data_IF_908514646585
#
_entry.id   IF_908514646585
#
_cell.length_a   1.000
_cell.length_b   1.000
_cell.length_c   1.000
_cell.angle_alpha   90.00
_cell.angle_beta   90.00
_cell.angle_gamma   90.00
#
_symmetry.space_group_name_H-M   'P 1'
#
loop_
_entity.id
_entity.type
_entity.pdbx_description
1 polymer ?
#
# COMPACT_ATOMS: atom_id res chain seq x y z
N UNK A 1 2.68 11.97 -13.78
CA UNK A 1 2.09 12.33 -15.30
C UNK A 1 0.95 11.15 -15.36
N UNK A 2 0.04 11.41 -15.33
CA UNK A 2 -1.31 10.54 -15.90
C UNK A 2 -1.05 9.33 -16.67
N UNK A 3 -1.36 8.24 -16.51
CA UNK A 3 -1.66 6.92 -17.22
C UNK A 3 -2.55 6.90 -17.90
N UNK A 4 -1.98 6.52 -19.26
CA UNK A 4 -3.17 6.51 -20.26
C UNK A 4 -3.87 5.38 -19.94
N UNK A 5 -5.51 5.09 -20.45
CA UNK A 5 -6.16 4.04 -20.37
C UNK A 5 -5.22 2.41 -20.52
N UNK A 6 -4.33 2.43 -22.04
CA UNK A 6 -3.65 1.55 -21.98
C UNK A 6 -2.11 0.69 -20.92
N UNK A 7 -1.72 1.81 -20.55
CA UNK A 7 -0.93 1.78 -19.30
C UNK A 7 -1.39 1.54 -18.32
N UNK A 8 -2.58 1.27 -18.20
CA UNK A 8 -3.74 0.88 -16.66
C UNK A 8 -3.80 -0.11 -17.37
N UNK A 9 -4.25 -0.72 -18.52
CA UNK A 9 -4.47 -2.03 -18.43
C UNK A 9 -3.15 -3.18 -18.33
N UNK A 10 -1.48 -2.36 -19.32
CA UNK A 10 -0.71 -3.18 -18.85
C UNK A 10 -0.36 -3.15 -17.10
N UNK A 11 -0.69 -2.55 -16.92
CA UNK A 11 0.04 -2.16 -14.85
C UNK A 11 -1.06 -3.23 -14.27
N UNK A 12 -2.27 -3.75 -14.82
CA UNK A 12 -3.25 -4.55 -14.26
C UNK A 12 -2.72 -5.81 -14.43
N UNK A 13 -2.60 -6.25 -15.53
CA UNK A 13 -2.19 -7.34 -16.33
C UNK A 13 -0.72 -7.77 -15.40
N UNK A 14 0.46 -7.11 -15.56
CA UNK A 14 1.68 -6.92 -14.68
C UNK A 14 1.49 -7.36 -13.46
N UNK A 15 0.81 -6.53 -13.03
CA UNK A 15 0.36 -6.48 -10.98
C UNK A 15 -0.57 -8.36 -11.07
N UNK A 16 -1.01 -8.62 -11.83
CA UNK A 16 -2.11 -10.27 -11.75
C UNK A 16 -1.02 -11.37 -12.42
N UNK A 17 0.17 -10.97 -13.00
CA UNK A 17 1.14 -11.90 -13.31
C UNK A 17 2.00 -12.13 -12.08
N UNK A 18 2.74 -10.90 -11.71
CA UNK A 18 3.67 -10.84 -10.38
C UNK A 18 2.51 -11.78 -9.40
N UNK A 19 1.55 -11.26 -9.03
CA UNK A 19 0.82 -11.61 -7.77
C UNK A 19 0.59 -13.25 -7.67
N UNK A 20 0.40 -13.88 -8.88
CA UNK A 20 -0.70 -14.85 -9.15
C UNK A 20 0.47 -15.82 -9.32
N UNK A 21 1.66 -15.74 -10.53
CA UNK A 21 2.59 -16.36 -11.12
C UNK A 21 4.37 -16.17 -10.21
N UNK A 22 4.33 -14.94 -9.82
CA UNK A 22 5.85 -14.94 -9.05
C UNK A 22 6.46 -13.85 -10.37
N UNK A 23 7.10 -12.93 -9.71
CA UNK A 23 8.47 -12.08 -11.02
C UNK A 23 8.75 -12.88 -11.55
N UNK A 24 9.51 -13.92 -11.55
CA UNK A 24 9.66 -14.01 -13.24
C UNK A 24 9.00 -14.56 -14.27
N UNK A 25 7.79 -14.93 -14.10
CA UNK A 25 6.57 -15.03 -15.26
C UNK A 25 6.79 -13.54 -15.62
N UNK A 26 6.52 -12.42 -15.10
CA UNK A 26 6.49 -11.22 -15.91
C UNK A 26 7.43 -11.34 -16.86
N UNK A 27 7.33 -11.89 -18.10
CA UNK A 27 7.58 -11.68 -19.41
C UNK A 27 6.61 -10.91 -20.69
N UNK A 28 7.51 -10.57 -21.21
CA UNK A 28 7.17 -9.72 -22.38
C UNK A 28 6.05 -10.52 -23.34
N UNK A 29 6.15 -11.66 -23.24
CA UNK A 29 5.26 -12.56 -24.11
C UNK A 29 4.30 -12.94 -23.39
N UNK A 30 4.02 -13.45 -21.73
CA UNK A 30 2.87 -13.65 -21.24
C UNK A 30 2.32 -12.48 -20.50
N UNK A 31 2.78 -11.23 -20.66
CA UNK A 31 1.94 -9.98 -20.79
C UNK A 31 1.64 -9.98 -21.95
N UNK A 32 1.79 -9.70 -23.13
CA UNK A 32 1.36 -9.93 -24.86
C UNK A 32 0.03 -10.52 -24.67
N UNK A 33 0.01 -11.85 -24.22
CA UNK A 33 -0.73 -12.80 -24.56
C UNK A 33 -2.11 -12.49 -23.50
N UNK A 34 -1.37 -11.89 -21.91
CA UNK A 34 -3.07 -11.63 -21.14
C UNK A 34 -3.39 -10.68 -21.91
N UNK A 35 -2.76 -9.59 -22.59
CA UNK A 35 -3.82 -8.58 -22.79
C UNK A 35 -4.55 -8.16 -24.19
N UNK A 36 -3.78 -9.63 -24.77
CA UNK A 36 -4.34 -9.75 -26.39
C UNK A 36 -3.46 -9.01 -27.51
N UNK A 37 -2.03 -8.62 -27.57
CA UNK A 37 -1.59 -7.49 -28.15
C UNK A 37 0.15 -8.70 -28.45
N UNK A 38 0.24 -7.87 -29.22
CA UNK A 38 1.96 -8.16 -29.68
C UNK A 38 2.99 -7.77 -28.73
N UNK A 39 3.71 -8.28 -28.70
CA UNK A 39 5.10 -7.97 -28.12
C UNK A 39 5.52 -6.71 -28.59
N UNK A 40 6.01 -6.27 -29.97
CA UNK A 40 5.69 -5.25 -30.50
C UNK A 40 5.02 -3.99 -29.82
N UNK A 41 3.72 -4.23 -29.70
CA UNK A 41 2.65 -3.25 -29.63
C UNK A 41 3.17 -2.66 -27.88
N UNK A 42 3.54 -3.67 -27.05
CA UNK A 42 3.87 -3.46 -25.52
C UNK A 42 5.30 -2.75 -25.42
N UNK A 43 6.57 -2.78 -26.03
CA UNK A 43 7.36 -1.99 -26.40
C UNK A 43 7.57 -0.40 -26.56
N UNK A 44 6.19 -0.02 -26.94
CA UNK A 44 5.57 1.12 -27.44
C UNK A 44 5.52 2.33 -25.93
N UNK A 45 4.85 1.09 -24.85
CA UNK A 45 4.67 1.83 -23.38
C UNK A 45 5.58 1.46 -22.25
N UNK A 46 7.01 0.48 -22.52
CA UNK A 46 7.75 0.41 -21.47
C UNK A 46 8.63 -0.06 -22.25
N UNK A 47 9.96 -0.16 -21.83
CA UNK A 47 11.17 -0.83 -22.42
C UNK A 47 11.59 -2.17 -22.17
N UNK A 48 11.54 -2.34 -20.59
CA UNK A 48 11.73 -3.58 -20.23
C UNK A 48 11.01 -3.59 -19.34
N UNK A 49 11.13 -5.23 -18.35
CA UNK A 49 10.64 -5.54 -17.29
C UNK A 49 10.52 -4.76 -15.96
N UNK A 50 11.38 -4.40 -15.64
CA UNK A 50 12.18 -3.53 -14.76
C UNK A 50 11.43 -2.41 -14.62
N UNK A 51 11.16 -1.68 -15.70
CA UNK A 51 10.40 -0.21 -15.89
C UNK A 51 8.96 -0.35 -15.85
N UNK A 52 8.34 -1.60 -15.87
CA UNK A 52 7.01 -2.00 -15.20
C UNK A 52 6.76 -2.27 -14.12
N UNK A 53 7.65 -2.54 -13.11
CA UNK A 53 7.83 -2.54 -11.74
C UNK A 53 7.56 -1.31 -11.22
N UNK A 54 8.43 -0.19 -11.72
CA UNK A 54 8.86 0.86 -11.50
C UNK A 54 7.71 1.96 -11.65
N UNK A 55 6.87 1.42 -12.75
CA UNK A 55 5.40 1.79 -12.96
C UNK A 55 4.21 1.63 -12.22
N UNK A 56 4.78 0.24 -11.23
CA UNK A 56 3.68 0.03 -10.57
C UNK A 56 3.86 0.30 -9.22
N UNK A 57 5.46 0.54 -9.12
CA UNK A 57 5.20 1.16 -7.24
C UNK A 57 5.09 2.70 -7.52
N UNK A 58 5.19 3.86 -8.77
CA UNK A 58 4.96 4.52 -8.86
C UNK A 58 3.04 4.94 -9.15
N UNK A 59 2.62 3.69 -9.61
CA UNK A 59 1.03 4.25 -9.50
C UNK A 59 0.92 3.52 -8.00
N UNK A 60 1.28 3.06 -6.77
CA UNK A 60 1.20 2.63 -5.53
C UNK A 60 1.14 4.33 -5.07
N UNK A 61 2.52 4.91 -5.50
CA UNK A 61 2.86 6.00 -4.94
C UNK A 61 1.72 6.77 -4.86
N UNK A 62 2.00 7.16 -6.03
CA UNK A 62 0.28 8.33 -6.33
C UNK A 62 -0.59 7.88 -5.28
N UNK A 63 -1.62 7.10 -5.62
CA UNK A 63 -2.68 6.61 -4.75
C UNK A 63 -2.33 6.97 -3.49
N UNK A 64 -1.16 6.63 -2.93
CA UNK A 64 -0.62 6.69 -1.21
C UNK A 64 -0.75 8.46 -0.99
N UNK A 65 -0.07 9.16 -1.82
CA UNK A 65 -0.07 10.45 -1.83
C UNK A 65 -1.56 11.36 -2.44
N UNK A 66 -2.47 10.76 -3.03
CA UNK A 66 -3.95 11.10 -2.60
C UNK A 66 -4.53 11.04 -1.17
N UNK A 67 -4.28 10.29 -0.63
CA UNK A 67 -5.06 9.73 0.45
C UNK A 67 -4.55 10.80 1.93
N UNK A 68 -2.64 10.92 1.43
CA UNK A 68 -2.48 11.87 2.72
C UNK A 68 -2.36 13.34 2.36
N UNK A 69 -2.68 13.61 1.04
CA UNK A 69 -3.38 15.02 0.62
C UNK A 69 -4.23 15.40 0.82
N UNK A 70 -5.39 13.84 1.07
CA UNK A 70 -6.83 13.98 1.38
C UNK A 70 -6.87 14.36 2.65
N UNK A 71 -6.44 13.92 3.80
CA UNK A 71 -5.79 14.16 5.12
C UNK A 71 -5.46 15.55 5.59
N UNK A 72 -4.17 16.10 4.36
CA UNK A 72 -3.54 17.50 4.75
C UNK A 72 -4.69 17.97 4.14
N UNK A 73 -5.86 18.35 3.65
CA UNK A 73 -6.77 19.25 2.98
C UNK A 73 -8.17 19.39 3.71
N UNK A 74 -8.26 18.31 4.54
CA UNK A 74 -9.29 17.90 5.10
C UNK A 74 -9.03 18.69 6.97
N UNK A 75 -10.07 19.01 7.52
CA UNK A 75 -10.01 19.47 8.71
C UNK A 75 -9.83 18.67 10.21
N UNK A 76 -9.11 17.15 9.75
CA UNK A 76 -9.35 15.70 10.36
C UNK A 76 -8.41 16.66 11.69
N UNK A 77 -8.95 15.86 12.66
CA UNK A 77 -8.22 16.10 13.93
C UNK A 77 -6.75 14.30 13.81
N UNK A 78 -6.25 14.91 14.78
CA UNK A 78 -4.78 13.86 14.45
C UNK A 78 -5.06 12.49 14.40
N UNK A 79 -6.28 12.07 15.21
CA UNK A 79 -6.80 10.53 15.60
C UNK A 79 -7.40 10.43 14.36
N UNK A 80 -8.49 11.02 14.09
CA UNK A 80 -9.31 11.08 12.63
C UNK A 80 -7.84 11.05 11.52
N UNK A 81 -6.83 11.42 11.44
CA UNK A 81 -5.68 11.85 10.12
C UNK A 81 -5.21 9.93 10.36
N UNK A 82 -4.70 9.45 11.82
CA UNK A 82 -4.74 8.27 11.66
C UNK A 82 -5.57 6.93 11.23
N UNK A 83 -6.98 7.11 11.86
CA UNK A 83 -7.98 6.26 11.16
C UNK A 83 -8.53 6.51 9.72
N UNK A 84 -8.53 7.41 8.97
CA UNK A 84 -8.77 7.65 7.82
C UNK A 84 -7.60 6.69 6.89
N UNK A 85 -6.45 7.28 6.98
CA UNK A 85 -5.14 6.71 6.66
C UNK A 85 -5.16 5.36 6.52
N UNK A 86 -5.26 4.47 7.86
CA UNK A 86 -5.39 3.04 8.45
C UNK A 86 -6.61 2.70 7.13
N UNK A 87 -7.64 2.93 7.33
CA UNK A 87 -9.21 2.63 6.59
C UNK A 87 -9.17 2.67 5.18
N UNK A 88 -8.70 3.60 4.40
CA UNK A 88 -7.90 3.93 3.13
C UNK A 88 -7.50 2.55 2.65
N UNK A 89 -6.20 2.19 3.28
CA UNK A 89 -5.41 1.25 3.06
C UNK A 89 -6.14 -0.37 3.26
N UNK A 90 -7.02 -0.48 3.78
CA UNK A 90 -8.11 -1.76 4.17
C UNK A 90 -9.26 -1.52 2.70
N UNK A 91 -9.36 -0.45 2.70
CA UNK A 91 -10.23 -0.29 1.08
C UNK A 91 -9.44 -0.33 -0.02
N UNK A 92 -8.36 0.15 -0.21
CA UNK A 92 -7.40 -0.11 -1.37
C UNK A 92 -7.02 -1.43 -1.56
N UNK A 93 -6.81 -2.26 -0.35
CA UNK A 93 -6.03 -3.69 -0.78
C UNK A 93 -7.53 -4.56 -1.11
N UNK A 94 -8.65 -4.17 -0.29
CA UNK A 94 -9.98 -4.60 -0.44
C UNK A 94 -10.06 -4.93 -2.27
N UNK A 95 -10.03 -3.97 -3.15
CA UNK A 95 -10.50 -2.97 -3.64
C UNK A 95 -9.30 -3.99 -5.19
N UNK A 96 -7.97 -3.88 -5.03
CA UNK A 96 -6.99 -4.46 -5.51
C UNK A 96 -6.15 -5.83 -4.65
N UNK A 97 -6.77 -6.63 -4.33
CA UNK A 97 -5.95 -7.88 -3.66
C UNK A 97 -4.52 -8.39 -4.18
N UNK A 98 -4.43 -8.12 -5.75
CA UNK A 98 -3.16 -8.55 -6.25
C UNK A 98 -1.95 -7.18 -5.84
N UNK A 99 -2.73 -6.15 -6.04
CA UNK A 99 -2.14 -5.39 -5.79
C UNK A 99 -1.26 -5.06 -4.62
N UNK A 100 -1.67 -5.40 -3.17
CA UNK A 100 -1.35 -5.93 -1.78
C UNK A 100 -0.23 -7.05 -2.19
N UNK A 101 -0.88 -8.27 -2.67
CA UNK A 101 0.45 -9.05 -3.03
C UNK A 101 1.90 -8.74 -3.26
N UNK A 102 1.72 -7.92 -4.45
CA UNK A 102 3.07 -7.31 -4.75
C UNK A 102 3.69 -6.58 -4.37
N UNK A 103 3.03 -5.44 -3.14
CA UNK A 103 3.33 -4.58 -2.52
C UNK A 103 3.99 -5.44 -0.71
N UNK A 104 3.47 -6.25 -0.70
CA UNK A 104 4.13 -6.47 0.44
C UNK A 104 4.53 -7.92 -0.32
N UNK A 105 5.31 -8.40 -0.95
CA UNK A 105 6.39 -8.93 -1.57
C UNK A 105 7.69 -8.66 -1.20
N UNK A 106 8.15 -9.71 0.03
CA UNK A 106 9.63 -9.39 0.25
C UNK A 106 10.72 -9.62 -0.91
N UNK A 107 10.46 -11.09 -1.61
CA UNK A 107 10.96 -11.19 -2.81
C UNK A 107 11.17 -10.39 -4.05
N UNK A 108 10.05 -9.67 -3.77
CA UNK A 108 10.14 -8.77 -5.31
C UNK A 108 11.43 -7.34 -4.86
N UNK A 109 11.47 -7.23 -3.79
CA UNK A 109 12.29 -6.28 -3.83
C UNK A 109 13.66 -6.45 -2.59
N UNK A 110 14.09 -7.81 -2.53
CA UNK A 110 15.09 -7.95 -1.94
C UNK A 110 16.35 -7.97 -3.13
N UNK A 111 15.91 -8.42 -4.27
CA UNK A 111 16.94 -9.04 -5.44
C UNK A 111 16.99 -7.73 -6.50
N UNK A 112 16.30 -6.58 -6.21
CA UNK A 112 16.79 -5.46 -6.98
C UNK A 112 16.58 -4.33 -6.30
N UNK A 113 18.12 -3.52 -6.45
CA UNK A 113 18.54 -2.58 -5.36
C UNK A 113 17.59 -1.22 -5.97
N UNK A 114 17.14 -0.87 -6.81
CA UNK A 114 16.15 0.20 -7.41
C UNK A 114 14.61 0.08 -7.07
N UNK A 115 14.24 -0.80 -6.63
CA UNK A 115 12.87 -1.40 -6.60
C UNK A 115 12.85 -1.20 -4.93
N UNK A 116 13.77 -1.53 -4.13
CA UNK A 116 14.33 -1.33 -2.65
C UNK A 116 14.01 0.03 -2.49
N UNK A 117 15.02 0.40 -3.16
CA UNK A 117 14.81 1.79 -2.90
C UNK A 117 13.94 2.81 -2.65
N UNK A 118 13.19 2.56 -3.95
CA UNK A 118 11.72 3.76 -4.51
C UNK A 118 10.71 2.62 -3.56
N UNK A 119 10.33 1.46 -2.97
CA UNK A 119 9.53 1.05 -2.06
C UNK A 119 10.29 1.94 -0.18
N UNK A 120 10.82 1.95 -0.40
CA UNK A 120 11.68 1.90 0.73
C UNK A 120 11.41 3.89 1.36
N UNK A 121 11.42 4.53 -0.25
CA UNK A 121 11.20 5.87 -0.25
C UNK A 121 9.26 5.93 0.17
N UNK A 122 9.07 4.92 -0.35
CA UNK A 122 7.15 5.51 -0.65
C UNK A 122 7.05 5.31 0.91
N UNK A 123 7.61 4.12 1.78
CA UNK A 123 7.16 3.72 2.87
C UNK A 123 7.46 4.55 4.23
N UNK A 124 8.78 5.06 3.59
CA UNK A 124 9.68 6.47 4.73
C UNK A 124 8.52 7.62 4.82
N UNK A 125 7.95 8.23 3.75
CA UNK A 125 6.70 8.97 3.31
C UNK A 125 5.64 8.84 4.16
N UNK A 126 4.89 7.31 3.98
CA UNK A 126 4.13 6.94 5.23
C UNK A 126 4.44 7.25 6.96
N UNK A 127 5.57 6.43 7.07
CA UNK A 127 5.80 6.38 8.60
C UNK A 127 6.28 7.68 9.02
N UNK A 128 6.74 9.18 7.89
CA UNK A 128 7.03 10.26 9.00
C UNK A 128 5.26 10.91 8.93
N UNK A 129 4.21 10.75 7.90
CA UNK A 129 3.23 11.43 7.75
C UNK A 129 2.51 10.90 9.22
N UNK A 130 2.11 9.29 9.46
CA UNK A 130 1.39 8.97 10.77
C UNK A 130 1.92 9.27 11.90
N UNK A 131 3.80 8.79 11.50
CA UNK A 131 4.09 9.27 13.05
C UNK A 131 3.68 10.61 13.59
N UNK A 132 3.74 11.61 12.60
CA UNK A 132 3.41 13.16 13.15
C UNK A 132 2.26 13.35 13.53
N UNK A 133 1.14 12.78 12.71
CA UNK A 133 -0.26 12.55 13.44
C UNK A 133 -0.60 11.68 15.33
N UNK A 134 0.42 10.90 15.37
CA UNK A 134 0.92 10.11 16.45
C UNK A 134 1.10 11.59 17.50
N UNK A 135 2.46 12.14 16.90
CA UNK A 135 3.22 12.64 17.79
C UNK A 135 2.28 14.08 18.09
N UNK A 136 1.26 14.69 17.55
CA UNK A 136 0.59 15.28 17.44
C UNK A 136 -1.05 14.99 18.25
N UNK A 137 -1.06 14.07 18.48
CA UNK A 137 -2.11 13.45 19.12
C UNK A 137 -1.76 13.18 20.60
N UNK A 138 -0.38 12.81 20.69
CA UNK A 138 -0.08 13.17 21.93
C UNK A 138 0.07 14.55 22.80
N UNK A 139 0.68 15.08 22.05
CA UNK A 139 0.73 16.28 22.41
C UNK A 139 -0.51 17.26 22.95
N UNK A 140 -1.41 16.80 22.34
CA UNK A 140 -3.15 16.91 22.61
C UNK A 140 -3.50 16.28 23.68
N UNK A 141 -2.49 15.50 24.02
CA UNK A 141 -3.26 14.44 25.43
C UNK A 141 -4.58 13.66 24.94
N UNK A 142 -4.57 13.29 23.88
CA UNK A 142 -5.60 12.25 23.30
C UNK A 142 -5.49 10.86 22.91
N UNK A 143 -3.64 10.17 23.07
CA UNK A 143 -3.60 8.97 23.31
C UNK A 143 -1.94 8.88 24.18
N UNK A 144 -1.79 7.81 24.71
CA UNK A 144 -0.43 7.60 25.60
C UNK A 144 0.57 8.35 25.00
N UNK A 145 1.87 8.53 25.79
CA UNK A 145 2.91 9.50 25.71
C UNK A 145 4.16 8.29 25.71
N UNK A 146 3.78 7.95 26.79
CA UNK A 146 5.41 6.55 27.48
C UNK A 146 5.56 5.67 26.19
N UNK A 147 4.58 5.50 24.86
CA UNK A 147 5.41 5.04 23.60
C UNK A 147 5.92 6.28 22.61
N UNK A 148 7.23 5.55 21.75
CA UNK A 148 7.43 6.71 21.04
C UNK A 148 6.50 6.33 20.04
N UNK A 149 6.36 7.58 19.06
CA UNK A 149 5.39 7.90 17.77
C UNK A 149 5.99 6.58 16.98
N UNK A 150 7.42 6.08 16.85
CA UNK A 150 7.38 5.00 16.30
C UNK A 150 7.20 3.66 16.50
N UNK A 151 7.00 3.10 18.14
CA UNK A 151 6.32 2.54 18.56
C UNK A 151 4.73 1.93 18.22
N UNK A 152 4.25 2.99 18.35
CA UNK A 152 3.07 3.07 18.13
C UNK A 152 2.65 2.98 16.57
N UNK A 153 3.70 3.67 15.57
CA UNK A 153 3.40 3.55 14.19
C UNK A 153 3.59 1.79 13.52
N UNK A 154 4.23 1.53 14.62
CA UNK A 154 4.43 -0.21 13.83
C UNK A 154 3.40 -1.07 14.49
N UNK A 155 2.71 -0.67 15.86
CA UNK A 155 1.46 -1.37 16.34
C UNK A 155 0.28 -1.22 15.50
N UNK A 156 -0.09 -0.24 15.11
CA UNK A 156 -0.78 0.13 14.18
C UNK A 156 -0.54 -0.21 12.77
N UNK A 157 -0.07 0.20 12.09
CA UNK A 157 0.71 -0.17 10.66
C UNK A 157 1.16 -1.43 10.10
N UNK A 158 1.87 -1.81 11.60
CA UNK A 158 2.23 -3.38 11.54
C UNK A 158 1.04 -4.18 11.80
N UNK A 159 0.07 -3.98 12.51
CA UNK A 159 -1.05 -4.96 12.95
C UNK A 159 -2.40 -4.47 11.35
N UNK A 160 -2.19 -3.81 10.25
CA UNK A 160 -2.88 -3.22 9.61
C UNK A 160 -2.20 -4.22 8.17
N UNK A 161 -0.75 -4.39 7.87
CA UNK A 161 0.02 -4.73 7.42
C UNK A 161 -0.26 -6.68 7.41
N UNK A 162 -0.43 -6.81 8.47
CA UNK A 162 -0.44 -8.36 9.18
C UNK A 162 -1.64 -8.67 8.71
N UNK A 163 -2.68 -8.07 8.99
CA UNK A 163 -4.34 -8.55 8.25
C UNK A 163 -4.36 -8.47 7.45
N UNK A 164 -4.13 -7.34 6.35
CA UNK A 164 -3.69 -7.98 5.00
C UNK A 164 -3.18 -8.92 4.19
N UNK A 165 -1.93 -8.90 4.99
CA UNK A 165 -1.02 -10.82 4.61
C UNK A 165 -2.10 -11.58 4.89
N UNK A 166 -2.53 -11.95 6.10
CA UNK A 166 -3.36 -12.83 6.32
C UNK A 166 -4.64 -13.16 5.17
N UNK A 167 -5.06 -12.20 4.94
CA UNK A 167 -6.44 -12.38 4.58
C UNK A 167 -6.23 -12.71 2.83
N UNK A 168 -4.66 -12.31 2.34
CA UNK A 168 -4.22 -12.62 1.11
C UNK A 168 -3.97 -14.43 1.26
N UNK A 169 -3.49 -14.91 2.42
CA UNK A 169 -2.78 -16.28 1.97
C UNK A 169 -3.90 -17.11 2.44
N UNK A 170 -5.29 -16.47 3.37
CA UNK A 170 -6.54 -16.93 2.75
C UNK A 170 -7.52 -17.18 1.65
N UNK A 171 -6.65 -16.31 0.60
CA UNK A 171 -7.13 -16.43 -0.39
C UNK A 171 -8.99 -15.79 -0.60
N UNK A 172 -8.31 -14.51 0.39
CA UNK A 172 -9.74 -13.29 0.39
C UNK A 172 -10.72 -14.15 1.30
N UNK A 173 -10.69 -15.05 2.76
CA UNK A 173 -11.70 -15.32 2.96
C UNK A 173 -12.62 -14.40 4.03
N UNK A 174 -12.00 -14.22 4.42
CA UNK A 174 -12.99 -12.56 5.13
C UNK A 174 -13.02 -11.27 4.46
N UNK A 175 -13.82 -10.39 5.24
CA UNK A 175 -14.18 -9.54 4.93
C UNK A 175 -12.96 -8.56 5.61
N UNK A 176 -12.02 -8.00 5.19
CA UNK A 176 -10.86 -7.41 5.15
C UNK A 176 -11.24 -5.70 5.85
N UNK A 177 -12.08 -5.42 5.20
CA UNK A 177 -12.18 -4.01 5.65
C UNK A 177 -13.26 -4.19 7.40
N UNK A 178 -13.99 -4.91 7.36
CA UNK A 178 -14.72 -4.78 8.61
C UNK A 178 -13.76 -5.33 9.72
N UNK A 179 -13.19 -6.85 9.86
CA UNK A 179 -12.33 -7.18 10.24
C UNK A 179 -10.93 -5.75 10.66
N UNK A 180 -10.13 -5.70 9.32
CA UNK A 180 -9.06 -4.14 9.75
C UNK A 180 -9.60 -3.17 10.66
N UNK A 181 -10.87 -2.57 10.44
CA UNK A 181 -11.74 -1.41 10.89
C UNK A 181 -12.41 -1.73 12.63
N UNK A 182 -12.37 -3.34 12.42
CA UNK A 182 -12.45 -3.68 14.33
C UNK A 182 -11.16 -3.54 15.39
N UNK A 183 -9.94 -3.92 14.30
CA UNK A 183 -8.98 -4.37 15.40
C UNK A 183 -8.24 -3.00 15.07
N UNK A 184 -8.42 -1.92 14.23
CA UNK A 184 -8.35 -0.47 14.23
C UNK A 184 -8.86 -0.07 15.62
N UNK A 185 -10.15 0.25 15.85
CA UNK A 185 -11.07 0.50 16.80
C UNK A 185 -10.43 -0.41 18.26
N UNK A 186 -9.96 -2.05 18.41
CA UNK A 186 -9.18 -1.87 19.35
C UNK A 186 -8.01 -1.37 19.41
N UNK A 187 -7.16 -0.90 19.12
CA UNK A 187 -5.46 -0.46 19.02
C UNK A 187 -6.03 1.09 19.24
N UNK A 188 -6.53 1.58 18.55
CA UNK A 188 -6.76 2.91 19.32
C UNK A 188 -7.87 3.03 20.76
N UNK A 189 -8.59 2.27 21.33
CA UNK A 189 -8.88 2.15 22.41
C UNK A 189 -7.82 1.66 23.89
N UNK A 190 -7.02 0.83 23.26
CA UNK A 190 -5.89 0.38 24.00
C UNK A 190 -4.84 1.76 24.00
N UNK A 191 -4.60 2.60 23.15
CA UNK A 191 -3.89 3.72 23.18
C UNK A 191 -3.78 4.98 23.65
N UNK A 192 -5.51 5.36 23.23
CA UNK A 192 -6.26 6.62 23.98
C UNK A 192 -6.35 6.59 25.05
N UNK A 193 -6.06 7.91 25.56
CA UNK A 193 -6.16 8.26 27.42
C UNK A 193 -8.10 8.47 27.55
N UNK A 194 -7.68 7.65 29.11
CA UNK A 194 -9.63 7.69 29.28
C UNK A 194 -9.27 9.01 29.88
N UNK A 195 -9.73 10.03 29.43
CA UNK A 195 -10.23 10.85 30.62
C UNK A 195 -10.90 10.29 31.87
#
# INVERSE_FOLDING_TARGET
MELTARQKDILKAAIAIIANQGYEKLTTKNLATKIGVTEAALYRHFKNKRELVTMILGYFERISNDVLQEIRDGAYSPLESIRHFVEDRYILFSKYPDLAKVIFSEELFKNDPTFKGQFQCIMHKHKQAVENYILQAQQEGKIRNDLSPTQLFRIIVGSMRFTVTQWNLSDCAFDLKKEGSDLLETIMKLIETKQ
#
